data_IF_995150583384
#
_entry.id   IF_995150583384
#
_cell.length_a   1.000
_cell.length_b   1.000
_cell.length_c   1.000
_cell.angle_alpha   90.00
_cell.angle_beta   90.00
_cell.angle_gamma   90.00
#
_symmetry.space_group_name_H-M   'P 1'
#
loop_
_entity.id
_entity.type
_entity.pdbx_description
1 polymer ?
#
# COMPACT_ATOMS: atom_id res chain seq x y z
N UNK A 1 22.25 -0.64 -9.87
CA UNK A 1 20.74 -0.80 -10.24
C UNK A 1 20.19 -2.33 -9.89
N UNK A 2 18.98 -1.86 -8.71
CA UNK A 2 18.20 -3.19 -8.72
C UNK A 2 17.45 -3.68 -9.88
N UNK A 3 17.44 -4.58 -10.12
CA UNK A 3 16.81 -5.53 -11.60
C UNK A 3 15.40 -5.84 -10.82
N UNK A 4 14.74 -4.56 -11.10
CA UNK A 4 13.07 -5.14 -10.65
C UNK A 4 12.23 -5.92 -12.04
N UNK A 5 12.28 -7.19 -11.73
CA UNK A 5 11.76 -8.38 -12.71
C UNK A 5 10.67 -8.94 -11.95
N UNK A 6 9.78 -9.15 -12.71
CA UNK A 6 8.79 -10.31 -12.08
C UNK A 6 7.16 -9.69 -12.44
N UNK A 7 6.08 -9.79 -11.70
CA UNK A 7 4.83 -10.05 -11.54
C UNK A 7 4.30 -9.75 -10.36
N UNK A 8 3.71 -9.37 -9.68
CA UNK A 8 3.03 -9.18 -8.80
C UNK A 8 0.98 -9.28 -8.93
N UNK A 9 0.43 -9.73 -8.31
CA UNK A 9 -1.28 -9.75 -8.29
C UNK A 9 -1.98 -8.70 -7.62
N UNK A 10 -2.74 -8.10 -8.19
CA UNK A 10 -3.50 -7.14 -7.40
C UNK A 10 -3.90 -7.14 -6.49
N UNK A 11 -3.98 -8.23 -6.05
CA UNK A 11 -4.32 -8.51 -4.70
C UNK A 11 -3.35 -8.34 -3.28
N UNK A 12 -1.96 -8.91 -3.82
CA UNK A 12 -1.08 -9.05 -3.07
C UNK A 12 -0.08 -7.41 -2.72
N UNK A 13 -0.72 -6.78 -3.98
CA UNK A 13 -0.35 -5.46 -3.44
C UNK A 13 -1.48 -4.53 -2.86
N UNK A 14 -2.87 -5.12 -2.62
CA UNK A 14 -3.98 -4.42 -1.74
C UNK A 14 -4.01 -4.63 -0.71
N UNK A 15 -3.44 -5.79 -0.51
CA UNK A 15 -3.43 -6.49 1.24
C UNK A 15 -2.85 -5.02 2.04
N UNK A 16 -1.97 -4.16 1.57
CA UNK A 16 -1.02 -3.39 2.36
C UNK A 16 -1.89 -2.31 2.45
N UNK A 17 -3.02 -2.10 2.12
CA UNK A 17 -3.62 -0.78 1.61
C UNK A 17 -5.11 -0.09 2.43
N UNK A 18 -4.51 0.96 3.24
CA UNK A 18 -4.75 1.23 4.42
C UNK A 18 -6.04 2.37 4.20
N UNK A 19 -5.89 2.97 2.71
CA UNK A 19 -6.75 4.52 2.19
C UNK A 19 -6.24 6.15 2.98
N UNK A 20 -4.99 5.86 3.56
CA UNK A 20 -3.97 6.90 4.43
C UNK A 20 -3.39 8.09 3.03
N UNK A 21 -3.51 7.62 1.64
CA UNK A 21 -2.78 8.12 0.78
C UNK A 21 -2.86 9.10 -0.09
N UNK A 22 -4.20 9.51 0.35
CA UNK A 22 -5.38 10.52 -0.10
C UNK A 22 -5.44 10.40 -1.32
N UNK A 23 -5.75 9.18 -1.67
CA UNK A 23 -6.26 8.90 -3.03
C UNK A 23 -5.29 8.54 -4.14
N UNK A 24 -3.61 8.49 -3.66
CA UNK A 24 -3.03 7.63 -4.74
C UNK A 24 -3.11 6.28 -5.24
N UNK A 25 -3.63 5.83 -4.44
CA UNK A 25 -3.71 4.14 -4.93
C UNK A 25 -5.03 4.19 -6.54
N UNK A 26 -5.92 4.79 -5.69
CA UNK A 26 -6.89 4.94 -6.83
C UNK A 26 -6.31 5.55 -8.15
N UNK A 27 -5.75 6.72 -7.97
CA UNK A 27 -4.88 7.24 -8.92
C UNK A 27 -3.76 6.53 -10.06
N UNK A 28 -3.37 4.86 -9.36
CA UNK A 28 -2.15 4.07 -9.99
C UNK A 28 -3.08 2.76 -10.24
N UNK A 29 -4.15 2.90 -9.71
CA UNK A 29 -5.25 1.92 -10.59
C UNK A 29 -5.98 2.65 -11.64
N UNK A 30 -6.06 3.69 -11.81
CA UNK A 30 -6.28 4.19 -13.11
C UNK A 30 -5.82 4.73 -13.97
N UNK A 31 -4.41 5.33 -13.81
CA UNK A 31 -2.92 4.97 -14.43
C UNK A 31 -2.54 3.64 -15.50
N UNK A 32 -3.13 2.77 -14.72
CA UNK A 32 -2.77 1.26 -15.50
C UNK A 32 -4.22 0.22 -16.00
N UNK A 33 -4.80 1.26 -16.00
CA UNK A 33 -6.39 1.09 -16.63
C UNK A 33 -6.93 -0.34 -16.10
N UNK A 34 -6.65 -0.45 -14.54
CA UNK A 34 -7.38 -1.76 -13.29
C UNK A 34 -8.60 -0.96 -13.06
N UNK A 35 -9.95 -1.60 -13.55
CA UNK A 35 -11.46 -1.31 -13.11
C UNK A 35 -11.06 -1.50 -11.33
N UNK A 36 -12.14 -0.31 -10.81
CA UNK A 36 -12.17 -0.58 -9.24
C UNK A 36 -13.61 -0.36 -9.25
N UNK A 37 -14.97 -0.73 -9.16
CA UNK A 37 -16.27 -0.08 -9.11
C UNK A 37 -16.71 0.28 -7.92
N UNK A 38 -15.91 -0.34 -6.76
CA UNK A 38 -16.77 -0.28 -5.26
C UNK A 38 -15.97 1.32 -5.38
N UNK A 39 -15.00 1.76 -5.92
CA UNK A 39 -13.91 3.24 -5.64
C UNK A 39 -13.33 2.60 -4.70
N UNK A 40 -12.78 1.90 -4.14
CA UNK A 40 -11.80 1.42 -3.00
C UNK A 40 -10.68 0.80 -3.72
N UNK A 41 -11.12 -0.81 -4.37
CA UNK A 41 -10.23 -2.05 -4.82
C UNK A 41 -10.54 -1.91 -6.01
N UNK A 42 -9.14 -2.76 -6.69
CA UNK A 42 -9.83 -3.54 -7.88
C UNK A 42 -10.54 -4.95 -7.47
N UNK A 43 -11.23 -4.92 -8.79
CA UNK A 43 -12.65 -5.41 -9.19
C UNK A 43 -11.56 -7.13 -9.31
N UNK A 44 -10.60 -7.24 -10.14
CA UNK A 44 -9.85 -8.39 -10.57
C UNK A 44 -8.76 -8.67 -9.85
N UNK A 45 -8.70 -9.10 -7.87
CA UNK A 45 -7.31 -9.15 -7.65
C UNK A 45 -6.47 -9.84 -8.29
N UNK A 46 -6.64 -11.22 -8.85
CA UNK A 46 -5.74 -11.87 -9.16
C UNK A 46 -4.76 -11.26 -10.60
N UNK A 47 -5.27 -10.34 -11.39
CA UNK A 47 -4.77 -9.48 -12.31
C UNK A 47 -3.17 -9.43 -11.56
N UNK A 48 -2.66 -9.60 -12.61
CA UNK A 48 -1.10 -9.61 -12.13
C UNK A 48 -0.55 -8.18 -13.22
N UNK A 49 0.28 -7.52 -12.11
CA UNK A 49 0.91 -6.55 -13.31
C UNK A 49 2.60 -6.39 -13.27
N UNK A 50 3.34 -5.95 -14.03
CA UNK A 50 4.93 -5.95 -13.91
C UNK A 50 5.23 -5.21 -12.63
N UNK A 51 6.12 -5.14 -12.48
CA UNK A 51 6.99 -5.20 -10.30
C UNK A 51 7.40 -3.43 -11.16
N UNK A 52 7.72 -3.11 -12.53
CA UNK A 52 7.74 -1.86 -12.56
C UNK A 52 6.33 -1.35 -12.82
N UNK A 53 5.34 -1.54 -13.23
CA UNK A 53 4.21 -0.45 -12.67
C UNK A 53 4.12 -0.52 -11.59
N UNK A 54 4.29 -1.10 -10.40
CA UNK A 54 3.95 -1.18 -9.37
C UNK A 54 4.62 -0.07 -8.89
N UNK A 55 6.38 -0.20 -8.78
CA UNK A 55 7.19 0.41 -8.95
C UNK A 55 6.79 2.10 -9.00
N UNK A 56 6.37 2.10 -9.98
CA UNK A 56 5.70 3.54 -10.44
C UNK A 56 4.94 4.06 -9.46
N UNK A 57 4.17 3.31 -9.84
CA UNK A 57 2.78 3.67 -8.49
C UNK A 57 3.28 4.40 -7.13
N UNK A 58 4.10 3.68 -6.50
CA UNK A 58 4.51 4.32 -5.44
C UNK A 58 5.78 5.44 -5.92
N UNK A 59 5.83 5.78 -6.96
CA UNK A 59 7.11 6.43 -7.07
C UNK A 59 6.44 7.97 -7.41
N UNK A 60 5.40 7.83 -8.67
CA UNK A 60 5.17 8.67 -8.98
C UNK A 60 3.37 9.46 -8.69
N UNK A 61 2.37 8.76 -8.34
CA UNK A 61 1.39 8.52 -7.71
C UNK A 61 1.53 8.93 -6.09
N UNK A 62 2.34 8.05 -5.36
CA UNK A 62 2.40 8.22 -4.05
C UNK A 62 1.99 6.75 -3.61
N UNK A 63 1.39 5.84 -4.05
CA UNK A 63 0.78 4.95 -3.16
C UNK A 63 1.53 3.97 -2.66
N UNK A 64 0.88 4.22 -0.76
CA UNK A 64 2.01 3.32 -0.41
C UNK A 64 1.65 2.01 -0.01
N UNK A 65 0.57 1.42 -0.46
CA UNK A 65 0.67 -0.15 -0.72
C UNK A 65 1.34 -0.57 -1.46
N UNK A 66 1.85 -0.15 -2.66
CA UNK A 66 2.97 -0.19 -3.49
C UNK A 66 4.17 0.05 -3.12
N UNK A 67 4.58 0.80 -2.37
CA UNK A 67 5.81 0.76 -1.35
C UNK A 67 6.22 -0.41 -0.31
N UNK A 68 4.74 -0.60 0.13
CA UNK A 68 4.82 -2.01 1.08
C UNK A 68 5.08 -3.51 0.33
N UNK A 69 4.20 -3.70 -0.63
CA UNK A 69 4.27 -4.91 -1.60
C UNK A 69 5.77 -5.30 -1.90
N UNK A 70 6.24 -3.61 -2.23
CA UNK A 70 7.52 -3.55 -3.26
C UNK A 70 8.73 -4.21 -1.79
N UNK A 71 8.79 -3.52 -0.83
CA UNK A 71 9.26 -3.40 0.46
C UNK A 71 9.43 -4.87 1.19
N UNK A 72 8.50 -5.51 0.73
CA UNK A 72 8.28 -6.87 1.21
C UNK A 72 9.35 -8.14 0.34
N UNK A 73 8.44 -7.75 -0.89
CA UNK A 73 9.06 -8.78 -2.17
C UNK A 73 10.24 -8.87 -2.18
N UNK A 74 10.94 -7.14 -1.95
CA UNK A 74 12.53 -6.90 -2.05
C UNK A 74 13.42 -6.65 -1.26
N UNK A 75 12.50 -7.08 0.43
CA UNK A 75 13.53 -7.20 1.55
C UNK A 75 14.26 -6.03 1.76
N UNK A 76 13.61 -4.56 1.26
CA UNK A 76 13.84 -3.19 1.35
C UNK A 76 14.23 -2.55 2.92
N UNK A 77 15.17 -2.69 3.28
CA UNK A 77 15.12 -1.69 4.91
C UNK A 77 15.06 0.10 4.43
N UNK A 78 13.65 -0.20 4.29
CA UNK A 78 12.56 1.25 4.48
C UNK A 78 11.50 1.21 5.46
N UNK A 79 11.14 2.37 5.95
CA UNK A 79 9.71 2.36 6.90
C UNK A 79 8.47 1.74 5.94
N UNK A 80 8.12 1.20 6.61
CA UNK A 80 6.11 0.50 6.40
C UNK A 80 5.27 1.70 6.31
N UNK A 81 4.77 1.75 4.96
CA UNK A 81 3.31 2.86 5.72
C UNK A 81 2.92 2.03 6.10
N UNK A 82 2.13 0.91 5.66
CA UNK A 82 1.40 0.37 6.99
C UNK A 82 1.53 0.20 8.33
N UNK A 83 2.66 -0.01 8.92
CA UNK A 83 3.10 -0.05 10.06
C UNK A 83 3.23 1.76 10.49
N UNK A 84 3.24 2.69 9.58
CA UNK A 84 3.00 3.92 9.96
C UNK A 84 1.85 4.26 10.33
N UNK A 85 0.53 3.52 9.20
CA UNK A 85 -0.58 3.86 9.28
C UNK A 85 -1.13 3.09 10.10
N UNK A 86 -1.14 2.17 11.13
CA UNK A 86 -1.24 1.41 12.27
C UNK A 86 -0.70 1.90 13.51
N UNK A 87 0.24 2.29 13.37
CA UNK A 87 0.78 3.10 14.87
C UNK A 87 -0.30 4.86 14.46
N UNK A 88 -0.18 5.15 13.74
CA UNK A 88 -1.11 6.45 13.55
C UNK A 88 -2.98 6.07 13.81
N UNK A 89 -3.60 5.28 13.55
CA UNK A 89 -4.74 4.58 14.08
C UNK A 89 -4.76 3.77 15.17
N UNK A 90 -3.95 2.99 15.55
CA UNK A 90 -3.91 2.43 16.97
C UNK A 90 -2.88 2.93 18.10
N UNK A 91 -2.08 4.11 17.79
CA UNK A 91 -1.06 4.01 18.71
C UNK A 91 0.25 3.32 18.99
N UNK A 92 0.59 1.85 18.32
CA UNK A 92 0.97 0.85 18.46
C UNK A 92 1.59 0.76 17.45
N UNK A 93 3.21 0.34 17.14
CA UNK A 93 4.07 -0.13 16.70
C UNK A 93 4.26 -1.69 16.56
N UNK A 94 4.58 -2.08 15.34
CA UNK A 94 4.98 -3.53 15.10
C UNK A 94 3.69 -4.21 15.19
N UNK A 95 2.44 -3.91 14.66
CA UNK A 95 1.25 -4.50 14.00
C UNK A 95 1.13 -5.07 12.59
N UNK A 96 1.98 -4.63 11.63
CA UNK A 96 2.05 -5.24 10.02
C UNK A 96 1.75 -6.57 9.89
N UNK A 97 2.58 -7.06 10.70
CA UNK A 97 2.55 -8.66 10.30
C UNK A 97 1.03 -9.42 11.11
N UNK A 98 0.98 -9.33 12.04
CA UNK A 98 -0.41 -9.45 12.65
C UNK A 98 -1.83 -8.73 12.30
N UNK A 99 -1.71 -7.83 11.64
CA UNK A 99 -2.62 -7.21 10.60
C UNK A 99 -2.46 -7.47 9.71
N UNK A 100 -2.10 -8.32 9.19
CA UNK A 100 -2.46 -9.25 7.26
C UNK A 100 -2.71 -10.70 8.07
N UNK A 101 -2.54 -11.13 9.32
CA UNK A 101 -2.87 -12.60 9.52
C UNK A 101 -4.46 -12.44 10.42
N UNK A 102 -4.49 -11.32 10.72
CA UNK A 102 -5.70 -11.39 12.33
C UNK A 102 -6.93 -10.17 11.30
N UNK A 103 -7.66 -10.93 10.82
CA UNK A 103 -9.02 -10.08 10.46
C UNK A 103 -9.95 -9.60 11.33
N UNK A 104 -9.89 -9.79 13.00
CA UNK A 104 -10.66 -9.15 13.78
C UNK A 104 -9.90 -7.60 13.85
N UNK A 105 -8.23 -7.70 13.93
CA UNK A 105 -7.58 -6.24 13.92
C UNK A 105 -7.60 -5.56 12.68
N UNK A 106 -8.04 -6.26 11.09
CA UNK A 106 -8.16 -5.36 10.06
C UNK A 106 -10.01 -4.75 10.31
N UNK A 107 -10.88 -5.55 10.72
CA UNK A 107 -11.96 -4.69 10.94
C UNK A 107 -12.14 -3.72 12.09
N UNK A 108 -11.27 -3.93 13.46
CA UNK A 108 -11.32 -2.73 14.13
C UNK A 108 -10.42 -1.86 13.76
N UNK A 109 -9.55 -1.30 12.86
CA UNK A 109 -9.00 -0.36 11.83
C UNK A 109 -10.12 0.09 11.40
N UNK A 110 -10.92 -0.68 10.44
CA UNK A 110 -12.41 -0.06 9.59
C UNK A 110 -12.91 0.59 11.09
N UNK A 111 -13.36 0.21 11.92
CA UNK A 111 -14.17 1.08 13.12
C UNK A 111 -13.03 2.38 13.39
N UNK A 112 -11.91 2.33 13.64
CA UNK A 112 -10.89 3.25 13.96
C UNK A 112 -10.16 4.37 12.80
N UNK A 113 -10.31 4.16 11.70
CA UNK A 113 -9.73 4.97 10.47
C UNK A 113 -10.73 6.17 9.94
N UNK A 114 -11.85 5.95 10.49
CA UNK A 114 -12.99 7.14 10.42
C UNK A 114 -12.30 8.26 11.11
N UNK A 115 -11.86 8.26 12.08
CA UNK A 115 -11.46 9.42 12.47
C UNK A 115 -10.34 10.10 11.84
N UNK A 116 -9.59 9.86 11.09
CA UNK A 116 -8.62 9.92 10.28
C UNK A 116 -9.14 9.87 8.61
N UNK A 117 -10.12 9.97 8.43
CA UNK A 117 -10.72 10.11 7.43
C UNK A 117 -10.47 11.38 6.29
N UNK A 118 -9.62 12.57 6.80
CA UNK A 118 -9.06 13.28 6.44
C UNK A 118 -7.92 13.29 6.46
N UNK A 119 -6.89 12.71 7.18
CA UNK A 119 -5.89 12.30 7.21
C UNK A 119 -5.05 12.16 5.96
N UNK A 120 -3.95 12.64 5.37
CA UNK A 120 -3.16 12.19 4.42
C UNK A 120 -1.97 12.08 5.40
N UNK A 121 -1.05 10.80 5.46
CA UNK A 121 0.06 10.34 5.92
C UNK A 121 1.08 10.78 4.81
N UNK A 122 2.01 11.44 4.99
CA UNK A 122 2.71 11.60 3.70
C UNK A 122 4.04 10.25 3.49
N UNK A 123 4.11 9.95 2.35
CA UNK A 123 5.29 9.14 2.20
C UNK A 123 6.85 9.60 2.65
N UNK A 124 7.92 9.20 3.17
CA UNK A 124 9.07 9.31 3.83
C UNK A 124 10.02 9.28 2.59
N UNK A 125 10.67 10.01 2.86
CA UNK A 125 11.94 10.59 1.72
C UNK A 125 12.83 9.09 1.76
N UNK A 126 13.34 8.09 2.46
CA UNK A 126 13.87 7.40 2.82
C UNK A 126 13.03 6.08 1.48
N UNK A 127 11.84 6.11 2.03
CA UNK A 127 11.00 5.04 1.30
C UNK A 127 11.04 5.41 -0.54
N UNK A 128 10.71 6.68 -0.57
CA UNK A 128 11.03 6.66 -2.43
C UNK A 128 12.64 6.39 -2.41
N UNK A 129 13.62 6.69 -1.96
CA UNK A 129 14.86 6.39 -1.80
C UNK A 129 15.22 5.11 -2.04
N UNK A 130 14.55 4.38 -1.02
CA UNK A 130 14.48 2.76 -1.28
C UNK A 130 14.10 2.12 -2.33
N UNK A 131 13.12 2.65 -3.60
CA UNK A 131 12.50 2.32 -4.72
C UNK A 131 13.24 3.25 -5.90
N UNK A 132 13.92 4.24 -5.78
CA UNK A 132 14.77 5.07 -7.01
C UNK A 132 15.53 3.95 -7.44
#
# INVERSE_FOLDING_TARGET
MRTWSGEISVGDWEQYYLGLDGGAHQKALSALDIAYRDGVRADEPYLTVPVESVRRAALEFGDHAAADVLRDRFDLDSPSMLGRGLQLVFGEDGLEKRFLDDPALQLRYIGYRRRFAKYVMPMPAEVRKALA
#
